data_IF_207076207807
#
_entry.id   IF_207076207807
#
_cell.length_a   1.000
_cell.length_b   1.000
_cell.length_c   1.000
_cell.angle_alpha   90.00
_cell.angle_beta   90.00
_cell.angle_gamma   90.00
#
_symmetry.space_group_name_H-M   'P 1'
#
loop_
_entity.id
_entity.type
_entity.pdbx_description
1 polymer ?
#
# COMPACT_ATOMS: atom_id res chain seq x y z
N UNK A 1 0.23 12.81 -20.45
CA UNK A 1 0.09 11.36 -19.92
C UNK A 1 1.19 10.57 -19.49
N UNK A 2 1.23 10.78 -18.15
CA UNK A 2 2.42 10.14 -17.10
C UNK A 2 1.72 8.93 -16.45
N UNK A 3 1.98 7.63 -17.90
CA UNK A 3 1.36 6.23 -16.60
C UNK A 3 2.66 5.89 -15.14
N UNK A 4 2.37 6.14 -14.37
CA UNK A 4 3.29 5.63 -13.28
C UNK A 4 3.01 4.26 -13.06
N UNK A 5 4.48 3.84 -13.12
CA UNK A 5 4.10 2.25 -12.77
C UNK A 5 4.75 2.30 -11.44
N UNK A 6 3.66 1.70 -10.89
CA UNK A 6 4.20 0.89 -9.38
C UNK A 6 4.95 0.25 -9.44
N UNK A 7 5.65 0.05 -8.60
CA UNK A 7 6.58 -1.11 -8.51
C UNK A 7 6.47 -1.37 -7.13
N UNK A 8 5.28 -2.56 -6.70
CA UNK A 8 5.82 -3.55 -5.25
C UNK A 8 6.80 -3.88 -4.59
N UNK A 9 7.44 -3.51 -4.42
CA UNK A 9 8.57 -3.97 -3.67
C UNK A 9 8.62 -4.99 -2.98
N UNK A 10 7.31 -5.71 -2.67
CA UNK A 10 7.23 -6.94 -2.07
C UNK A 10 6.81 -7.98 -3.01
N UNK A 11 7.53 -9.89 -2.89
CA UNK A 11 7.47 -10.30 -3.76
C UNK A 11 5.52 -11.22 -3.80
N UNK A 12 4.98 -11.49 -4.76
CA UNK A 12 4.25 -12.23 -5.14
C UNK A 12 3.82 -13.44 -5.05
N UNK A 13 3.46 -14.13 -4.66
CA UNK A 13 2.91 -15.66 -5.14
C UNK A 13 1.85 -16.14 -6.23
N UNK A 14 2.11 -16.51 -7.50
CA UNK A 14 0.88 -16.77 -8.12
C UNK A 14 0.40 -17.89 -7.44
N UNK A 15 -0.94 -17.57 -7.23
CA UNK A 15 -1.46 -18.96 -7.21
C UNK A 15 -1.88 -20.07 -7.75
N UNK A 16 -1.68 -20.21 -9.21
CA UNK A 16 -1.75 -21.54 -9.99
C UNK A 16 -0.40 -22.10 -10.36
N UNK A 17 0.36 -21.74 -10.78
CA UNK A 17 1.52 -21.86 -10.36
C UNK A 17 2.63 -21.97 -9.45
N UNK A 18 2.66 -21.22 -8.37
CA UNK A 18 3.33 -20.92 -7.33
C UNK A 18 4.46 -19.99 -7.43
N UNK A 19 5.05 -19.46 -8.34
CA UNK A 19 6.09 -18.85 -8.46
C UNK A 19 6.33 -17.60 -8.03
N UNK A 20 7.30 -17.10 -7.60
CA UNK A 20 7.40 -16.02 -6.76
C UNK A 20 7.67 -14.89 -7.92
N UNK A 21 7.21 -13.61 -8.03
CA UNK A 21 7.60 -12.40 -8.44
C UNK A 21 7.71 -11.46 -8.14
N UNK A 22 8.13 -10.09 -8.66
CA UNK A 22 7.71 -8.92 -8.26
C UNK A 22 6.58 -7.89 -9.29
N UNK A 23 5.39 -7.79 -9.21
CA UNK A 23 4.81 -7.64 -10.13
C UNK A 23 4.79 -6.06 -10.62
N UNK A 24 4.89 -5.59 -11.46
CA UNK A 24 4.66 -3.78 -11.68
C UNK A 24 2.98 -3.71 -12.04
N UNK A 25 2.75 -2.78 -10.96
CA UNK A 25 1.22 -2.30 -11.50
C UNK A 25 1.49 -1.23 -11.96
N UNK A 26 0.26 -1.28 -12.97
CA UNK A 26 0.36 0.32 -13.69
C UNK A 26 -0.93 1.21 -13.66
N UNK A 27 -1.81 0.47 -12.40
CA UNK A 27 -3.49 1.13 -12.40
C UNK A 27 -3.93 -0.04 -10.88
N UNK A 28 -4.50 0.58 -10.15
CA UNK A 28 -5.36 0.16 -9.05
C UNK A 28 -6.19 0.99 -9.09
N UNK A 29 -7.68 -0.30 -8.91
CA UNK A 29 -9.01 0.64 -8.68
C UNK A 29 -9.04 0.17 -7.47
N UNK A 30 -10.25 1.01 -6.39
CA UNK A 30 -10.37 0.35 -5.28
C UNK A 30 -9.70 -0.58 -4.11
N UNK A 31 -8.59 -0.44 -4.10
CA UNK A 31 -7.73 -1.66 -3.55
C UNK A 31 -6.93 -2.74 -4.21
N UNK A 32 -7.62 -3.30 -5.76
CA UNK A 32 -7.32 -3.73 -6.43
C UNK A 32 -6.26 -3.56 -7.08
N UNK A 33 -5.31 -4.52 -7.36
CA UNK A 33 -4.42 -4.87 -8.44
C UNK A 33 -4.23 -5.74 -9.54
N UNK A 34 -4.73 -6.19 -10.83
CA UNK A 34 -4.19 -7.21 -12.16
C UNK A 34 -3.14 -7.47 -11.98
N UNK A 35 -2.50 -8.44 -11.85
CA UNK A 35 -1.05 -8.67 -12.26
C UNK A 35 -0.78 -9.95 -13.03
N UNK A 36 0.32 -9.86 -13.78
CA UNK A 36 0.37 -11.25 -14.47
C UNK A 36 1.68 -12.00 -14.25
N UNK A 37 1.84 -13.01 -13.91
CA UNK A 37 2.96 -14.07 -13.73
C UNK A 37 3.97 -13.72 -14.67
N UNK A 38 5.42 -14.57 -14.66
CA UNK A 38 5.87 -14.59 -15.98
C UNK A 38 5.83 -15.73 -16.41
N UNK A 39 4.76 -16.59 -15.73
CA UNK A 39 3.79 -17.87 -16.64
C UNK A 39 2.99 -17.52 -17.47
N UNK A 40 2.41 -16.14 -17.71
CA UNK A 40 1.05 -15.69 -17.95
C UNK A 40 -0.56 -15.64 -17.54
N UNK A 41 0.17 -16.10 -15.95
CA UNK A 41 -1.24 -16.37 -15.16
C UNK A 41 -1.83 -14.76 -14.87
N UNK A 42 -2.39 -14.30 -15.14
CA UNK A 42 -3.64 -13.19 -14.34
C UNK A 42 -4.51 -13.72 -13.51
N UNK A 43 -3.97 -12.53 -12.51
CA UNK A 43 -4.65 -12.81 -11.07
C UNK A 43 -5.12 -11.10 -10.43
N UNK A 44 -6.05 -11.00 -9.59
CA UNK A 44 -6.02 -10.01 -8.95
C UNK A 44 -5.55 -10.21 -7.29
N UNK A 45 -5.00 -9.35 -7.30
CA UNK A 45 -3.98 -9.10 -5.54
C UNK A 45 -4.95 -7.96 -5.03
N UNK A 46 -5.14 -8.13 -3.63
CA UNK A 46 -5.61 -6.80 -2.82
C UNK A 46 -4.36 -6.32 -2.21
N UNK A 47 -4.66 -5.08 -2.76
CA UNK A 47 -3.54 -3.61 -2.06
C UNK A 47 -3.41 -3.56 -0.64
N UNK A 48 -4.76 -3.69 -0.16
CA UNK A 48 -5.01 -3.98 1.65
C UNK A 48 -3.76 -3.63 2.41
N UNK A 49 -2.60 -4.67 2.12
CA UNK A 49 -1.67 -5.07 2.66
C UNK A 49 -0.47 -4.33 2.28
N UNK A 50 -0.27 -3.61 1.83
CA UNK A 50 0.41 -2.55 0.98
C UNK A 50 0.48 -1.40 1.30
N UNK A 51 0.84 -0.53 1.97
CA UNK A 51 1.41 0.69 2.61
C UNK A 51 2.94 0.69 1.30
N UNK A 52 2.26 1.14 -0.08
CA UNK A 52 3.68 1.54 -0.72
C UNK A 52 3.95 3.30 -0.37
N UNK A 53 5.40 3.04 0.01
CA UNK A 53 5.98 4.55 0.62
C UNK A 53 5.03 5.65 1.07
N UNK A 54 4.68 5.04 1.93
CA UNK A 54 4.04 6.28 2.29
C UNK A 54 4.72 7.36 3.63
N UNK A 55 4.60 8.34 3.52
CA UNK A 55 4.57 9.71 4.36
C UNK A 55 3.91 10.24 4.64
N UNK A 56 4.65 11.03 6.03
CA UNK A 56 3.51 12.32 6.77
C UNK A 56 4.01 13.19 6.27
N UNK A 57 3.02 14.30 5.29
CA UNK A 57 2.90 15.59 4.26
C UNK A 57 2.41 16.69 5.14
N UNK A 58 1.20 16.52 6.04
CA UNK A 58 1.14 17.49 7.22
C UNK A 58 1.18 17.16 8.46
N UNK A 59 2.47 17.34 8.48
CA UNK A 59 2.96 17.20 10.50
C UNK A 59 2.46 18.45 11.35
N UNK A 60 1.79 19.05 11.11
CA UNK A 60 0.95 19.93 11.81
C UNK A 60 -0.75 19.13 12.36
N UNK A 61 -1.24 18.83 11.54
CA UNK A 61 -2.60 18.16 11.82
C UNK A 61 -2.14 16.69 12.49
N UNK A 62 -1.05 15.93 11.80
CA UNK A 62 -0.54 14.66 12.47
C UNK A 62 -0.29 14.82 13.72
N UNK A 63 0.39 15.92 13.96
CA UNK A 63 0.54 16.47 16.26
C UNK A 63 -0.50 16.03 16.70
N UNK A 64 -1.75 16.58 15.85
CA UNK A 64 -3.05 16.86 16.74
C UNK A 64 -3.86 15.02 17.05
N UNK A 65 -2.87 14.08 16.65
CA UNK A 65 -3.88 12.66 17.09
C UNK A 65 -2.99 12.47 17.86
N UNK A 66 -4.09 11.37 19.04
CA UNK A 66 -3.39 10.62 19.97
C UNK A 66 -1.76 10.06 20.13
N UNK A 67 -1.14 10.03 20.71
CA UNK A 67 0.58 9.63 20.81
C UNK A 67 0.62 8.32 20.30
N UNK A 68 -0.44 7.46 20.94
CA UNK A 68 -0.50 6.20 20.37
C UNK A 68 -0.68 5.65 18.97
N UNK A 69 -1.81 7.17 18.48
CA UNK A 69 -2.42 6.83 17.03
C UNK A 69 -1.08 7.34 16.18
N UNK A 70 -0.15 8.51 16.49
CA UNK A 70 1.19 8.79 15.62
C UNK A 70 2.16 7.66 15.82
N UNK A 71 1.98 6.87 17.21
CA UNK A 71 3.02 5.63 17.38
C UNK A 71 3.05 4.40 16.05
N UNK A 72 1.61 4.15 16.21
CA UNK A 72 1.11 3.38 15.53
C UNK A 72 1.23 3.56 13.42
N UNK A 73 0.84 4.81 13.41
CA UNK A 73 0.93 4.97 12.09
C UNK A 73 2.51 5.27 11.59
N UNK A 74 3.53 5.67 12.47
CA UNK A 74 5.28 5.76 12.08
C UNK A 74 5.46 4.26 11.93
N UNK A 75 4.71 3.26 12.88
CA UNK A 75 5.64 2.04 12.66
C UNK A 75 4.92 1.08 11.48
N UNK A 76 3.13 1.64 10.99
CA UNK A 76 2.93 1.03 9.58
C UNK A 76 4.27 1.81 8.31
N UNK A 77 4.00 3.04 8.92
CA UNK A 77 5.54 3.59 7.59
C UNK A 77 6.34 2.93 7.29
N UNK A 78 7.21 2.71 8.69
CA UNK A 78 8.93 2.15 8.97
C UNK A 78 8.51 0.37 8.43
N UNK A 79 7.12 0.11 8.50
CA UNK A 79 7.37 -1.60 8.36
C UNK A 79 6.53 -1.78 6.71
N UNK A 80 6.29 -0.64 5.96
CA UNK A 80 5.43 -1.08 4.70
C UNK A 80 4.27 -1.91 4.60
N UNK A 81 3.75 -1.97 6.13
CA UNK A 81 2.52 -3.14 6.18
C UNK A 81 1.19 -2.36 7.27
N UNK A 82 0.06 -2.44 6.52
CA UNK A 82 -0.87 -1.92 7.72
C UNK A 82 -1.38 -3.43 8.30
N UNK A 83 -1.72 -3.01 9.48
CA UNK A 83 -2.25 -4.25 9.91
C UNK A 83 -3.92 -4.22 9.61
N UNK A 84 -4.88 -5.12 10.00
CA UNK A 84 -6.31 -5.16 9.45
C UNK A 84 -6.64 -3.60 10.37
N UNK A 85 -6.52 -3.94 11.75
CA UNK A 85 -7.20 -2.93 12.35
C UNK A 85 -6.50 -1.38 12.48
N UNK A 86 -5.86 -0.75 11.80
CA UNK A 86 -5.23 0.41 11.44
C UNK A 86 -5.69 0.49 9.99
N UNK A 87 -6.32 0.07 8.83
CA UNK A 87 -6.52 -0.02 7.27
C UNK A 87 -7.61 1.59 7.49
N UNK A 88 -8.39 1.18 8.52
CA UNK A 88 -9.39 2.53 8.50
C UNK A 88 -8.66 3.79 9.08
N UNK A 89 -7.85 3.90 9.67
CA UNK A 89 -6.89 5.05 10.57
C UNK A 89 -6.53 5.82 9.29
N UNK A 90 -5.27 4.44 8.79
CA UNK A 90 -4.65 5.15 6.79
C UNK A 90 -4.72 5.27 6.40
N UNK A 91 -6.35 4.98 5.70
CA UNK A 91 -7.70 5.47 4.71
C UNK A 91 -7.83 6.87 5.36
N UNK A 92 -8.32 6.75 6.01
CA UNK A 92 -8.49 8.53 6.80
C UNK A 92 -7.58 9.13 6.82
N UNK A 93 -6.69 9.30 6.86
CA UNK A 93 -5.54 10.12 7.16
C UNK A 93 -4.97 10.53 5.43
N UNK A 94 -4.94 9.46 4.71
CA UNK A 94 -4.70 9.68 3.30
C UNK A 94 -5.96 10.25 2.57
N UNK A 95 -6.82 10.67 2.92
CA UNK A 95 -7.95 11.08 2.37
C UNK A 95 -7.77 12.55 3.09
N UNK A 96 -7.42 12.89 4.03
CA UNK A 96 -7.55 14.06 4.78
C UNK A 96 -6.23 14.74 4.23
N UNK A 97 -5.36 14.33 3.44
CA UNK A 97 -4.21 14.32 2.88
C UNK A 97 -2.73 14.53 4.16
N UNK A 98 -3.08 13.89 5.10
CA UNK A 98 -1.98 14.02 6.17
C UNK A 98 -1.03 12.94 5.65
N UNK A 99 -1.11 11.61 5.00
CA UNK A 99 0.04 10.79 4.69
C UNK A 99 -0.51 10.64 3.54
N UNK A 100 0.33 10.69 2.02
CA UNK A 100 0.55 10.64 1.38
C UNK A 100 1.39 9.50 0.64
N UNK A 101 1.14 8.28 0.10
CA UNK A 101 1.37 7.01 0.04
C UNK A 101 1.82 6.95 -1.94
N UNK A 102 3.07 6.30 -2.40
CA UNK A 102 3.33 6.88 -3.95
C UNK A 102 3.41 5.09 -4.13
#
# INVERSE_FOLDING_TARGET
MQSRVYRLANKVKCPFCGVEFIPSIKSSAGGEAEVTCPNGHAFTIMLNDFVLDCEIRDWERFSLLPQSTQQAVLEVIQSGKVPPDLQTLMRRLKEAGVVVCT
#
